data_IF_524550089919
#
_entry.id   IF_524550089919
#
_cell.length_a   1.000
_cell.length_b   1.000
_cell.length_c   1.000
_cell.angle_alpha   90.00
_cell.angle_beta   90.00
_cell.angle_gamma   90.00
#
_symmetry.space_group_name_H-M   'P 1'
#
loop_
_entity.id
_entity.type
_entity.pdbx_description
1 polymer ?
#
# COMPACT_ATOMS: atom_id res chain seq x y z
N UNK A 1 -24.50 9.30 9.03
CA UNK A 1 -24.22 9.57 7.76
C UNK A 1 -23.73 8.90 6.79
N UNK A 2 -23.88 8.02 5.88
CA UNK A 2 -22.95 7.05 4.93
C UNK A 2 -22.11 8.59 3.91
N UNK A 3 -21.09 8.31 3.84
CA UNK A 3 -20.21 9.09 3.39
C UNK A 3 -19.40 7.97 2.08
N UNK A 4 -19.85 8.64 0.69
CA UNK A 4 -19.53 7.82 -0.54
C UNK A 4 -18.78 9.19 -1.03
N UNK A 5 -17.34 8.40 -1.38
CA UNK A 5 -16.50 8.92 -2.47
C UNK A 5 -16.24 8.65 -4.40
N UNK A 6 -16.55 9.40 -4.76
CA UNK A 6 -16.74 9.22 -6.46
C UNK A 6 -14.76 8.70 -6.62
N UNK A 7 -14.70 7.99 -7.63
CA UNK A 7 -13.29 7.06 -8.06
C UNK A 7 -12.06 8.17 -7.54
N UNK A 8 -11.98 9.18 -8.10
CA UNK A 8 -11.12 10.45 -8.10
C UNK A 8 -10.88 11.14 -6.76
N UNK A 9 -11.81 10.91 -5.96
CA UNK A 9 -11.63 11.17 -4.46
C UNK A 9 -11.13 10.11 -3.75
N UNK A 10 -11.91 8.91 -4.23
CA UNK A 10 -11.19 7.45 -3.46
C UNK A 10 -9.77 7.18 -3.54
N UNK A 11 -9.41 7.57 -4.52
CA UNK A 11 -7.99 6.64 -5.22
C UNK A 11 -6.90 8.19 -4.71
N UNK A 12 -7.55 9.50 -4.50
CA UNK A 12 -6.38 10.59 -3.77
C UNK A 12 -6.52 10.08 -2.53
N UNK A 13 -7.34 9.88 -1.63
CA UNK A 13 -7.02 9.46 -0.90
C UNK A 13 -6.14 7.78 -0.35
N UNK A 14 -6.40 7.19 -1.21
CA UNK A 14 -5.67 5.79 -1.55
C UNK A 14 -4.08 6.33 -1.84
N UNK A 15 -3.66 7.31 -2.39
CA UNK A 15 -2.62 7.13 -3.10
C UNK A 15 -2.60 6.75 -4.19
N UNK A 16 -3.38 6.22 -5.08
CA UNK A 16 -3.77 5.02 -6.17
C UNK A 16 -4.01 5.95 -7.66
N UNK A 17 -3.90 5.57 -8.48
CA UNK A 17 -4.60 5.91 -9.83
C UNK A 17 -5.86 5.84 -9.72
N UNK A 18 -7.06 6.62 -10.45
CA UNK A 18 -8.10 6.03 -10.63
C UNK A 18 -8.54 5.04 -11.44
N UNK A 19 -7.58 4.43 -12.54
CA UNK A 19 -7.50 3.21 -13.35
C UNK A 19 -6.99 2.18 -12.43
N UNK A 20 -6.59 2.29 -11.81
CA UNK A 20 -6.00 0.98 -9.90
C UNK A 20 -7.27 1.07 -9.73
N UNK A 21 -8.17 0.81 -9.67
CA UNK A 21 -9.45 1.51 -8.96
C UNK A 21 -10.86 0.73 -9.92
N UNK A 22 -10.53 1.01 -11.14
CA UNK A 22 -11.18 0.63 -12.33
C UNK A 22 -10.77 -0.96 -12.43
N UNK A 23 -8.89 -1.64 -12.27
CA UNK A 23 -8.93 -2.85 -12.50
C UNK A 23 -8.93 -3.81 -11.44
N UNK A 24 -9.02 -3.00 -10.15
CA UNK A 24 -9.85 -3.90 -8.72
C UNK A 24 -11.11 -4.50 -8.85
N UNK A 25 -11.86 -3.22 -9.51
CA UNK A 25 -13.27 -3.96 -10.10
C UNK A 25 -13.11 -5.01 -10.99
N UNK A 26 -12.95 -4.58 -11.76
CA UNK A 26 -12.66 -5.78 -12.68
C UNK A 26 -12.23 -7.22 -12.79
N UNK A 27 -11.12 -7.10 -11.67
CA UNK A 27 -10.62 -8.25 -11.15
C UNK A 27 -11.39 -8.66 -9.60
N UNK A 28 -12.20 -8.25 -9.38
CA UNK A 28 -13.18 -8.84 -8.03
C UNK A 28 -12.53 -8.25 -6.54
N UNK A 29 -11.51 -7.29 -6.54
CA UNK A 29 -10.83 -7.37 -5.41
C UNK A 29 -11.18 -6.63 -4.57
N UNK A 30 -11.86 -4.93 -5.37
CA UNK A 30 -12.72 -3.75 -4.64
C UNK A 30 -14.02 -3.83 -5.59
N UNK A 31 -15.24 -3.99 -5.56
CA UNK A 31 -16.03 -3.29 -6.21
C UNK A 31 -16.91 -1.92 -5.60
N UNK A 32 -17.11 -1.22 -6.51
CA UNK A 32 -17.88 0.11 -5.86
C UNK A 32 -19.07 -0.51 -4.74
N UNK A 33 -19.23 0.09 -4.04
CA UNK A 33 -20.61 0.08 -3.57
C UNK A 33 -21.71 0.28 -4.18
N UNK A 34 -21.74 1.37 -5.26
CA UNK A 34 -22.49 1.51 -6.06
C UNK A 34 -22.56 2.59 -7.27
N UNK A 35 -23.03 1.96 -8.39
CA UNK A 35 -22.54 2.89 -9.40
C UNK A 35 -24.17 3.69 -10.28
N UNK A 36 -24.06 5.19 -10.03
CA UNK A 36 -24.81 5.88 -10.83
C UNK A 36 -25.34 5.58 -12.34
N UNK A 37 -26.47 5.65 -12.61
CA UNK A 37 -27.32 5.43 -14.04
C UNK A 37 -26.61 6.44 -14.84
N UNK A 38 -25.44 6.80 -15.16
CA UNK A 38 -24.32 7.48 -15.95
C UNK A 38 -23.13 6.76 -15.86
N UNK A 39 -22.76 5.60 -15.11
CA UNK A 39 -21.92 4.59 -14.81
C UNK A 39 -20.96 5.38 -14.06
N UNK A 40 -20.75 6.47 -12.91
CA UNK A 40 -19.61 6.54 -12.00
C UNK A 40 -19.74 5.69 -11.13
N UNK A 41 -18.25 5.53 -10.44
CA UNK A 41 -18.70 4.36 -9.49
C UNK A 41 -18.04 5.48 -7.98
N UNK A 42 -19.21 4.57 -6.83
CA UNK A 42 -18.92 5.51 -5.95
C UNK A 42 -18.53 4.52 -4.65
N UNK A 43 -17.97 4.65 -3.68
CA UNK A 43 -17.23 3.84 -3.11
C UNK A 43 -17.56 4.43 -1.47
N UNK A 44 -18.01 3.81 -0.35
CA UNK A 44 -18.34 3.98 1.18
C UNK A 44 -16.96 4.34 1.61
N UNK A 45 -17.23 5.27 2.80
CA UNK A 45 -15.89 5.01 4.03
C UNK A 45 -15.77 3.99 4.60
N UNK A 46 -16.75 2.90 4.70
CA UNK A 46 -16.34 1.58 5.45
C UNK A 46 -15.59 1.01 4.44
N UNK A 47 -15.76 1.01 2.71
CA UNK A 47 -14.66 0.55 2.29
C UNK A 47 -13.38 1.10 1.58
N UNK A 48 -13.33 2.13 2.00
CA UNK A 48 -12.27 3.13 2.61
C UNK A 48 -11.20 2.55 3.94
N UNK A 49 -12.17 2.46 4.57
CA UNK A 49 -11.25 1.97 6.24
C UNK A 49 -11.15 0.56 5.94
N UNK A 50 -11.46 -0.89 4.72
CA UNK A 50 -10.96 -2.22 4.38
C UNK A 50 -9.67 -1.86 3.81
N UNK A 51 -9.86 -0.99 3.03
CA UNK A 51 -8.91 -1.12 2.21
C UNK A 51 -7.68 -0.66 2.53
N UNK A 52 -7.63 0.71 3.78
CA UNK A 52 -6.64 1.37 4.40
C UNK A 52 -6.61 0.30 6.14
N UNK A 53 -6.93 -0.58 5.93
CA UNK A 53 -6.86 -1.36 7.52
C UNK A 53 -5.56 -2.84 6.63
N UNK A 54 -5.62 -2.89 5.48
CA UNK A 54 -4.40 -3.27 4.83
C UNK A 54 -3.14 -2.35 5.10
N UNK A 55 -3.25 -2.26 6.65
CA UNK A 55 -2.17 -1.00 6.92
C UNK A 55 -1.57 0.09 6.50
N UNK A 56 -2.04 1.08 7.55
CA UNK A 56 -1.19 2.47 6.59
C UNK A 56 0.03 2.30 6.59
N UNK A 57 0.31 2.47 4.97
CA UNK A 57 1.03 2.84 4.22
C UNK A 57 1.75 4.01 4.97
N UNK A 58 2.98 3.41 6.24
CA UNK A 58 3.45 3.77 7.31
C UNK A 58 4.27 5.36 6.48
N UNK A 59 4.42 6.72 6.73
CA UNK A 59 4.97 7.58 5.96
C UNK A 59 6.48 7.16 6.40
N UNK A 60 7.39 7.24 5.81
CA UNK A 60 8.81 6.81 5.73
C UNK A 60 9.52 7.74 6.94
N UNK A 61 8.88 9.03 7.09
CA UNK A 61 9.40 10.00 8.19
C UNK A 61 8.77 9.49 9.33
N UNK A 62 7.50 8.99 9.21
CA UNK A 62 6.95 8.39 11.00
C UNK A 62 7.30 6.76 11.23
N UNK A 63 7.54 5.97 10.05
CA UNK A 63 8.41 4.96 10.20
C UNK A 63 10.17 5.31 10.91
N UNK A 64 10.82 6.26 10.11
CA UNK A 64 12.25 6.81 11.06
C UNK A 64 12.17 6.88 12.53
N UNK A 65 11.09 7.87 12.48
CA UNK A 65 10.71 8.31 13.72
C UNK A 65 10.44 7.32 14.60
N UNK A 66 9.57 6.35 14.28
CA UNK A 66 9.20 5.41 15.40
C UNK A 66 10.67 4.25 15.52
N UNK A 67 11.41 4.29 14.53
CA UNK A 67 12.63 3.14 14.84
C UNK A 67 13.60 4.27 15.82
N UNK A 68 13.59 5.37 15.49
CA UNK A 68 14.71 6.13 16.28
C UNK A 68 14.27 6.29 18.02
N UNK A 69 13.32 5.88 17.81
CA UNK A 69 12.47 5.90 19.40
C UNK A 69 11.88 4.36 19.77
N UNK A 70 12.91 3.65 19.55
CA UNK A 70 13.19 2.00 19.71
C UNK A 70 11.24 1.36 19.73
N UNK A 71 10.57 1.95 19.42
CA UNK A 71 9.06 1.93 19.15
C UNK A 71 8.47 0.90 18.42
N UNK A 72 10.00 0.11 17.63
CA UNK A 72 9.47 -0.87 16.33
C UNK A 72 11.36 -1.93 16.70
N UNK A 73 10.56 -3.27 16.64
CA UNK A 73 11.58 -4.30 17.32
C UNK A 73 11.70 -4.56 15.80
N UNK A 74 11.07 -4.75 14.90
CA UNK A 74 10.93 -4.91 13.56
C UNK A 74 10.30 -4.52 12.64
N UNK A 75 10.75 -4.41 11.49
CA UNK A 75 10.35 -3.79 9.96
C UNK A 75 10.30 -5.19 9.10
N UNK A 76 9.07 -5.20 8.86
CA UNK A 76 8.85 -6.05 7.93
C UNK A 76 8.18 -5.50 5.83
N UNK A 77 8.98 -6.09 5.45
CA UNK A 77 8.83 -5.50 3.94
C UNK A 77 8.73 -6.88 2.63
N UNK A 78 7.37 -6.31 2.00
CA UNK A 78 7.17 -7.55 1.06
C UNK A 78 7.55 -7.89 -0.36
N UNK A 79 8.43 -6.44 -0.75
CA UNK A 79 9.33 -7.12 -1.79
C UNK A 79 10.58 -6.30 -1.78
N UNK A 80 11.81 -6.36 -2.83
CA UNK A 80 12.80 -5.23 -1.96
C UNK A 80 12.44 -4.74 -2.96
N UNK A 81 11.80 -4.13 -4.14
CA UNK A 81 11.61 -2.93 -4.93
C UNK A 81 10.15 -2.63 -5.66
N UNK A 82 9.77 -0.95 -5.55
CA UNK A 82 10.28 0.09 -6.41
C UNK A 82 10.45 1.69 -5.79
N UNK A 83 11.51 1.93 -4.90
CA UNK A 83 11.37 2.88 -4.44
C UNK A 83 13.00 3.07 -3.72
N UNK A 84 13.77 2.28 -4.01
CA UNK A 84 14.74 2.30 -3.58
C UNK A 84 16.20 1.43 -3.57
N UNK A 85 16.64 1.80 -5.19
CA UNK A 85 18.53 1.86 -5.35
C UNK A 85 19.12 2.28 -4.29
N UNK A 86 18.62 3.69 -4.21
CA UNK A 86 19.61 4.26 -2.42
C UNK A 86 18.59 4.46 -1.59
N UNK A 87 17.50 3.72 -1.23
CA UNK A 87 16.96 4.67 0.27
C UNK A 87 16.56 3.29 1.11
N UNK A 88 16.72 2.17 0.61
CA UNK A 88 17.15 1.39 1.74
C UNK A 88 17.95 0.98 2.19
N UNK A 89 19.00 1.06 1.86
CA UNK A 89 20.26 1.12 2.63
C UNK A 89 20.29 2.01 3.47
N UNK A 90 19.66 3.18 3.22
CA UNK A 90 19.36 3.69 4.67
C UNK A 90 18.56 4.00 5.59
N UNK A 91 17.76 2.84 5.55
CA UNK A 91 16.90 2.59 6.39
C UNK A 91 17.48 1.49 7.01
N UNK A 92 18.30 0.46 6.65
CA UNK A 92 19.00 -0.73 6.79
C UNK A 92 20.01 -0.47 8.14
N UNK A 93 20.60 1.04 7.36
CA UNK A 93 21.43 1.69 8.30
C UNK A 93 21.09 2.28 9.76
N UNK A 94 20.00 2.63 9.77
CA UNK A 94 19.00 3.79 10.99
C UNK A 94 18.49 2.20 12.14
N UNK A 95 18.00 1.31 10.90
CA UNK A 95 17.25 -0.17 11.76
C UNK A 95 18.42 -0.65 12.55
N UNK A 96 19.56 -0.80 11.98
CA UNK A 96 20.72 -1.45 12.80
C UNK A 96 21.24 -0.16 14.00
N UNK A 97 21.26 1.19 13.73
CA UNK A 97 21.75 2.10 15.35
C UNK A 97 20.67 1.96 16.35
N UNK A 98 19.09 1.12 16.00
CA UNK A 98 18.38 1.27 16.56
C UNK A 98 17.66 -0.13 17.24
N UNK A 99 18.93 -1.17 16.56
CA UNK A 99 18.36 -2.67 17.32
C UNK A 99 16.83 -2.79 16.56
N UNK A 100 16.64 -2.70 15.62
CA UNK A 100 15.35 -3.05 14.55
C UNK A 100 15.89 -4.21 13.49
N UNK A 101 15.13 -4.84 13.78
CA UNK A 101 15.18 -5.91 12.43
C UNK A 101 14.32 -5.23 11.30
N UNK A 102 15.02 -5.99 9.96
CA UNK A 102 14.41 -5.72 8.42
C UNK A 102 14.31 -7.31 8.34
N UNK A 103 12.78 -8.01 8.19
CA UNK A 103 12.41 -9.19 7.59
C UNK A 103 11.71 -8.82 6.43
N UNK A 104 12.32 -9.64 5.17
CA UNK A 104 11.76 -9.41 3.86
C UNK A 104 10.92 -10.42 3.76
N UNK A 105 9.68 -10.37 3.68
CA UNK A 105 9.07 -11.37 2.93
C UNK A 105 8.60 -11.34 1.47
N UNK A 106 9.27 -12.32 0.86
CA UNK A 106 9.43 -12.39 -0.55
C UNK A 106 7.68 -13.40 -0.69
N UNK A 107 6.42 -13.10 -0.82
CA UNK A 107 5.39 -14.28 -1.01
C UNK A 107 5.33 -13.63 -2.98
N UNK A 108 6.31 -13.92 -3.90
CA UNK A 108 6.09 -14.41 -4.95
C UNK A 108 6.81 -15.65 -5.31
N UNK A 109 5.85 -16.83 -5.36
CA UNK A 109 6.41 -17.87 -5.70
C UNK A 109 7.29 -17.09 -7.14
N UNK A 110 8.13 -17.43 -7.76
CA UNK A 110 8.87 -16.93 -8.72
C UNK A 110 8.11 -18.37 -10.14
N UNK A 111 7.36 -17.73 -10.17
CA UNK A 111 6.96 -18.69 -11.80
C UNK A 111 8.08 -18.17 -12.82
N UNK A 112 9.40 -18.81 -12.65
CA UNK A 112 9.93 -18.60 -13.81
C UNK A 112 10.31 -18.55 -14.97
N UNK A 113 9.04 -17.99 -15.40
CA UNK A 113 8.49 -17.58 -17.11
C UNK A 113 8.21 -16.01 -17.21
N UNK A 114 8.85 -15.64 -17.11
CA UNK A 114 8.98 -14.21 -18.17
C UNK A 114 10.43 -13.29 -18.13
N UNK A 115 11.44 -14.12 -18.70
CA UNK A 115 12.87 -13.76 -19.20
C UNK A 115 12.75 -14.62 -20.82
N UNK A 116 11.88 -13.70 -21.63
CA UNK A 116 11.92 -13.79 -23.33
C UNK A 116 10.77 -13.08 -23.87
N UNK A 117 11.27 -11.62 -23.80
CA UNK A 117 10.74 -10.80 -24.99
C UNK A 117 11.62 -9.70 -24.96
#
# INVERSE_FOLDING_TARGET
MSKYYSINKFSKILGVSAQTLRNWDKKGKLHPHHTSSNGYRYYSHEQLNQVMNVKPNLDRKELMKRISQNKVDKVVVFYKDRLLRFGFELVEYIASLYDCDIEIIDHTEKTEQQELV
#
